data_IF_658029541610
#
_entry.id   IF_658029541610
#
_cell.length_a   1.000
_cell.length_b   1.000
_cell.length_c   1.000
_cell.angle_alpha   90.00
_cell.angle_beta   90.00
_cell.angle_gamma   90.00
#
_symmetry.space_group_name_H-M   'P 1'
#
loop_
_entity.id
_entity.type
_entity.pdbx_description
1 polymer ?
#
# COMPACT_ATOMS: atom_id res chain seq x y z
N UNK A 1 3.09 4.16 -19.20
CA UNK A 1 1.71 3.14 -19.18
C UNK A 1 1.50 2.92 -17.83
N UNK A 2 0.20 3.36 -17.54
CA UNK A 2 0.01 2.89 -16.00
C UNK A 2 -0.79 1.74 -16.03
N UNK A 3 0.09 1.06 -16.00
CA UNK A 3 -0.63 -0.60 -15.96
C UNK A 3 -0.32 -1.30 -14.67
N UNK A 4 -1.57 -1.95 -14.07
CA UNK A 4 -1.00 -2.85 -12.77
C UNK A 4 0.02 -4.16 -13.78
N UNK A 5 0.88 -4.08 -12.96
CA UNK A 5 1.92 -5.07 -13.40
C UNK A 5 1.74 -6.52 -12.94
N UNK A 6 0.52 -6.91 -13.07
CA UNK A 6 0.69 -8.55 -12.52
C UNK A 6 -0.38 -9.18 -13.45
N UNK A 7 0.11 -10.50 -14.21
CA UNK A 7 -0.65 -11.06 -15.38
C UNK A 7 -1.25 -12.35 -14.37
N UNK A 8 -1.40 -12.41 -12.85
CA UNK A 8 -1.99 -13.38 -12.55
C UNK A 8 -3.46 -13.07 -11.81
N UNK A 9 -4.02 -12.11 -12.95
CA UNK A 9 -5.70 -11.89 -12.40
C UNK A 9 -5.96 -10.86 -13.32
N UNK A 10 -7.14 -12.33 -14.07
CA UNK A 10 -7.73 -12.12 -15.59
C UNK A 10 -8.77 -11.52 -15.52
N UNK A 11 -8.85 -10.33 -14.65
CA UNK A 11 -10.06 -9.42 -14.18
C UNK A 11 -9.38 -7.46 -14.47
N UNK A 12 -7.99 -7.68 -15.07
CA UNK A 12 -7.58 -6.31 -14.85
C UNK A 12 -7.67 -5.62 -16.04
N UNK A 13 -7.79 -6.19 -17.24
CA UNK A 13 -8.01 -5.78 -18.73
C UNK A 13 -8.87 -4.25 -18.38
N UNK A 14 -9.98 -4.34 -17.69
CA UNK A 14 -11.06 -3.29 -17.76
C UNK A 14 -10.52 -1.94 -17.17
N UNK A 15 -9.64 -2.37 -16.36
CA UNK A 15 -8.82 -0.92 -15.11
C UNK A 15 -7.47 -0.12 -15.87
N UNK A 16 -7.11 -1.02 -16.96
CA UNK A 16 -6.29 -0.13 -17.32
C UNK A 16 -6.77 1.14 -18.38
N UNK A 17 -7.67 1.18 -18.83
CA UNK A 17 -8.42 2.27 -19.33
C UNK A 17 -9.27 3.66 -18.57
N UNK A 18 -9.69 3.27 -17.40
CA UNK A 18 -10.24 3.63 -16.42
C UNK A 18 -9.07 4.69 -15.69
N UNK A 19 -7.76 4.13 -15.22
CA UNK A 19 -6.63 4.07 -14.55
C UNK A 19 -6.11 5.40 -15.47
N UNK A 20 -5.86 5.32 -17.26
CA UNK A 20 -5.52 6.10 -17.94
C UNK A 20 -6.03 7.31 -18.31
N UNK A 21 -7.75 6.69 -18.28
CA UNK A 21 -8.91 8.58 -17.64
C UNK A 21 -8.19 9.88 -17.12
N UNK A 22 -7.94 9.56 -15.92
CA UNK A 22 -7.62 10.75 -15.26
C UNK A 22 -6.46 11.44 -15.70
N UNK A 23 -5.59 10.90 -15.56
CA UNK A 23 -4.45 11.72 -16.21
C UNK A 23 -4.82 12.13 -17.85
N UNK A 24 -5.41 11.12 -18.66
CA UNK A 24 -5.38 12.61 -19.49
C UNK A 24 -6.36 13.44 -19.52
N UNK A 25 -7.71 13.25 -18.79
CA UNK A 25 -8.43 14.30 -18.74
C UNK A 25 -7.48 15.83 -17.82
N UNK A 26 -6.99 15.24 -17.16
CA UNK A 26 -5.84 16.49 -16.18
C UNK A 26 -4.86 16.93 -17.53
N UNK A 27 -4.31 16.10 -18.27
CA UNK A 27 -3.42 16.71 -19.34
C UNK A 27 -4.04 17.60 -19.89
N UNK A 28 -5.53 17.07 -20.53
CA UNK A 28 -6.13 18.61 -21.55
C UNK A 28 -6.31 19.72 -20.41
N UNK A 29 -6.56 19.67 -18.95
CA UNK A 29 -6.75 21.15 -18.64
C UNK A 29 -5.17 21.70 -18.29
N UNK A 30 -4.71 21.07 -17.33
CA UNK A 30 -2.90 21.70 -17.20
C UNK A 30 -1.85 21.55 -17.63
N UNK A 31 -2.13 20.34 -19.03
CA UNK A 31 -0.69 20.04 -19.85
C UNK A 31 -0.07 19.49 -18.91
N UNK A 32 1.52 18.37 -19.31
CA UNK A 32 2.17 17.60 -18.73
C UNK A 32 2.70 17.77 -17.64
N UNK A 33 3.01 17.15 -16.80
CA UNK A 33 3.91 17.23 -15.38
C UNK A 33 5.52 17.31 -15.61
N UNK A 34 5.87 18.24 -15.47
CA UNK A 34 7.24 18.20 -15.42
C UNK A 34 8.29 18.46 -14.37
N UNK A 35 9.53 17.96 -14.49
CA UNK A 35 9.96 18.21 -13.23
C UNK A 35 11.24 19.02 -13.73
N UNK A 36 11.77 19.91 -12.79
CA UNK A 36 12.95 20.59 -13.04
C UNK A 36 14.64 19.87 -12.73
N UNK A 37 15.04 19.70 -14.17
CA UNK A 37 16.85 18.90 -13.90
C UNK A 37 17.98 19.51 -14.41
N UNK A 38 18.73 19.32 -13.83
CA UNK A 38 19.75 19.76 -13.98
C UNK A 38 20.20 20.51 -15.80
N UNK A 39 19.32 18.94 -16.57
CA UNK A 39 19.81 19.42 -17.76
C UNK A 39 18.35 19.88 -18.82
N UNK A 40 17.74 20.54 -17.78
CA UNK A 40 16.32 21.28 -18.02
C UNK A 40 14.82 20.24 -17.50
N UNK A 41 13.64 20.76 -18.18
CA UNK A 41 12.77 20.31 -17.85
C UNK A 41 12.51 18.86 -18.81
N UNK A 42 12.46 17.65 -17.43
CA UNK A 42 11.68 16.59 -18.26
C UNK A 42 10.64 15.94 -17.55
N UNK A 43 9.92 14.71 -18.08
CA UNK A 43 8.31 14.41 -17.30
C UNK A 43 8.73 13.56 -16.20
N UNK A 44 7.51 13.97 -15.19
CA UNK A 44 7.78 13.34 -13.97
C UNK A 44 6.78 12.38 -13.59
N UNK A 45 6.90 11.31 -12.99
CA UNK A 45 6.22 10.10 -12.95
C UNK A 45 5.48 10.30 -11.45
N UNK A 46 4.28 9.01 -11.23
CA UNK A 46 3.88 8.56 -9.49
C UNK A 46 4.00 6.88 -9.88
N UNK A 47 3.78 6.61 -8.77
CA UNK A 47 3.69 5.31 -8.54
C UNK A 47 2.40 4.83 -7.13
N UNK A 48 2.02 3.79 -7.08
CA UNK A 48 1.18 3.56 -6.50
C UNK A 48 1.22 2.36 -5.60
N UNK A 49 1.50 2.41 -4.44
CA UNK A 49 1.81 1.26 -3.85
C UNK A 49 0.92 0.48 -3.26
N UNK A 50 0.25 -0.61 -3.67
CA UNK A 50 -0.74 -1.59 -2.89
C UNK A 50 -0.01 -2.04 -1.56
N UNK A 51 -0.96 -1.89 -0.19
CA UNK A 51 -0.51 -2.15 1.65
C UNK A 51 -1.60 -3.42 1.29
N UNK A 52 -1.54 -3.92 2.40
CA UNK A 52 -2.34 -4.91 3.22
C UNK A 52 -2.33 -6.15 2.87
N UNK A 53 -3.76 -7.21 2.00
CA UNK A 53 -3.87 -7.94 1.13
C UNK A 53 -3.44 -7.60 0.08
N UNK A 54 -3.45 -7.03 -0.85
CA UNK A 54 -3.18 -6.67 -2.15
C UNK A 54 -2.16 -6.46 -2.33
N UNK A 55 -0.89 -5.75 -1.91
CA UNK A 55 0.49 -5.53 -1.30
C UNK A 55 1.10 -7.21 -1.20
N UNK A 56 0.32 -7.46 -0.36
CA UNK A 56 0.72 -9.46 -0.21
C UNK A 56 0.47 -10.58 -1.30
N UNK A 57 -0.20 -9.91 -2.48
CA UNK A 57 -0.56 -10.78 -3.08
C UNK A 57 -1.82 -11.74 -2.71
N UNK A 58 -3.37 -11.22 -1.68
CA UNK A 58 -3.35 -12.01 -0.55
C UNK A 58 -4.55 -11.81 -0.83
N UNK A 59 -5.29 -11.12 -2.04
CA UNK A 59 -6.73 -10.45 -2.22
C UNK A 59 -7.29 -11.26 -1.99
N UNK A 60 -8.81 -11.14 -0.94
CA UNK A 60 -9.91 -11.79 -1.48
C UNK A 60 -11.17 -11.01 -2.56
N UNK A 61 -12.09 -11.85 -3.13
CA UNK A 61 -13.16 -11.50 -3.81
C UNK A 61 -13.72 -10.34 -2.43
N UNK A 62 -14.05 -9.19 -3.60
CA UNK A 62 -14.50 -7.97 -2.59
C UNK A 62 -14.29 -7.39 -1.88
N UNK A 63 -12.57 -7.23 -1.54
CA UNK A 63 -12.18 -6.98 -0.20
C UNK A 63 -11.71 -5.81 -0.95
N UNK A 64 -11.83 -4.35 0.00
CA UNK A 64 -11.22 -3.35 -0.41
C UNK A 64 -9.49 -3.26 -0.09
N UNK A 65 -9.03 -2.57 -2.06
CA UNK A 65 -7.68 -2.33 -2.03
C UNK A 65 -7.38 -1.07 -0.85
N UNK A 66 -5.87 -1.28 -0.14
CA UNK A 66 -5.11 -0.62 0.41
C UNK A 66 -4.54 0.34 -0.29
N UNK A 67 -3.93 1.37 -0.60
CA UNK A 67 -3.35 2.22 -1.85
C UNK A 67 -2.46 3.30 -0.85
N UNK A 68 -1.67 3.82 -1.37
CA UNK A 68 -0.68 5.01 -1.32
C UNK A 68 -0.46 5.61 -2.28
N UNK A 69 -0.70 6.73 -2.81
CA UNK A 69 -0.04 7.33 -3.98
C UNK A 69 1.33 8.40 -3.81
N UNK A 70 2.59 8.10 -4.53
CA UNK A 70 3.60 8.76 -4.55
C UNK A 70 3.74 9.32 -5.84
N UNK A 71 4.65 10.31 -6.14
CA UNK A 71 5.29 10.95 -7.08
C UNK A 71 6.31 11.67 -6.75
N UNK A 72 7.28 11.81 -8.20
CA UNK A 72 8.53 12.01 -8.02
C UNK A 72 9.27 12.75 -7.16
N UNK A 73 8.64 13.98 -7.21
CA UNK A 73 9.31 15.28 -6.52
C UNK A 73 8.58 16.46 -6.85
N UNK A 74 8.33 17.65 -5.76
CA UNK A 74 7.75 19.21 -5.87
C UNK A 74 8.61 19.86 -6.74
N UNK A 75 9.27 19.74 -7.32
CA UNK A 75 10.63 20.79 -7.96
C UNK A 75 9.88 20.40 -9.43
N UNK A 76 9.29 21.58 -10.21
CA UNK A 76 8.21 21.81 -11.20
C UNK A 76 7.13 21.78 -10.95
N UNK A 77 6.46 21.76 -12.23
CA UNK A 77 4.74 22.21 -12.77
C UNK A 77 4.76 21.89 -13.90
N UNK A 78 3.05 21.52 -14.54
CA UNK A 78 2.66 21.28 -15.51
C UNK A 78 3.26 22.23 -16.45
N UNK A 79 2.90 21.78 -17.91
CA UNK A 79 3.32 23.24 -19.22
C UNK A 79 2.28 23.56 -19.13
N UNK A 80 1.32 23.63 -18.54
CA UNK A 80 0.10 24.27 -19.39
C UNK A 80 -0.78 24.28 -20.57
N UNK A 81 -1.83 24.18 -21.10
CA UNK A 81 -2.52 24.22 -22.24
C UNK A 81 -2.40 25.40 -22.99
N UNK A 82 -2.26 25.54 -24.17
CA UNK A 82 -2.87 26.44 -25.21
C UNK A 82 -3.68 27.54 -24.72
N UNK A 83 -3.35 29.03 -24.61
CA UNK A 83 -4.61 30.00 -24.01
C UNK A 83 -5.63 30.43 -25.46
N UNK A 84 -4.61 30.16 -26.99
CA UNK A 84 -4.94 30.44 -28.44
C UNK A 84 -4.72 32.20 -28.68
N UNK A 85 -4.19 32.38 -27.46
CA UNK A 85 -3.22 33.80 -27.37
C UNK A 85 -2.13 33.83 -27.44
N UNK A 86 -1.11 32.70 -27.80
CA UNK A 86 0.33 32.65 -28.16
C UNK A 86 1.17 32.40 -25.98
N UNK A 87 -0.11 32.17 -25.38
CA UNK A 87 0.58 32.28 -24.23
C UNK A 87 0.37 30.72 -23.56
N UNK A 88 0.42 29.88 -22.15
CA UNK A 88 0.21 29.23 -21.90
C UNK A 88 -0.82 29.08 -20.10
N UNK A 89 -2.11 28.57 -20.30
CA UNK A 89 -2.64 28.83 -19.05
C UNK A 89 -3.13 27.77 -18.54
N UNK A 90 -3.26 27.68 -16.91
CA UNK A 90 -3.55 26.09 -16.46
C UNK A 90 -2.26 25.57 -16.09
N UNK A 91 -1.08 26.50 -15.73
CA UNK A 91 -0.15 25.77 -15.28
C UNK A 91 -0.35 25.58 -13.62
N UNK A 92 -0.12 24.46 -12.92
CA UNK A 92 0.03 23.92 -11.56
C UNK A 92 1.08 23.30 -11.04
N UNK A 93 1.59 23.51 -9.75
CA UNK A 93 2.39 22.28 -9.33
C UNK A 93 2.39 21.24 -9.41
N UNK A 94 3.63 20.58 -9.27
CA UNK A 94 3.42 18.93 -9.19
C UNK A 94 2.51 18.57 -8.20
N UNK A 95 3.11 18.79 -6.79
CA UNK A 95 2.23 19.05 -5.44
C UNK A 95 0.27 18.50 -6.00
N UNK A 96 -0.13 20.18 -6.44
CA UNK A 96 -1.23 20.25 -7.12
C UNK A 96 -2.22 19.18 -7.76
N UNK A 97 -1.20 18.80 -8.79
CA UNK A 97 -1.00 18.08 -9.60
C UNK A 97 -1.49 16.40 -9.61
N UNK A 98 -0.51 16.28 -8.71
CA UNK A 98 -0.33 14.73 -8.47
C UNK A 98 -1.61 14.46 -7.51
N UNK A 99 -2.13 15.22 -6.41
CA UNK A 99 -3.03 15.27 -5.77
C UNK A 99 -3.90 15.09 -6.20
N UNK A 100 -4.86 16.05 -7.18
CA UNK A 100 -5.77 15.99 -8.26
C UNK A 100 -5.74 14.87 -8.80
N UNK A 101 -4.86 14.05 -9.33
CA UNK A 101 -4.28 12.38 -10.05
C UNK A 101 -5.44 11.58 -9.00
N UNK A 102 -4.64 12.00 -7.74
CA UNK A 102 -4.99 11.02 -6.54
C UNK A 102 -6.16 10.99 -6.68
N UNK A 103 -6.79 11.63 -5.97
CA UNK A 103 -8.86 12.14 -5.87
C UNK A 103 -9.48 11.64 -7.21
N UNK A 104 -9.11 11.71 -8.58
CA UNK A 104 -9.94 11.40 -9.56
C UNK A 104 -9.81 10.03 -9.62
N UNK A 105 -8.52 9.21 -9.67
CA UNK A 105 -8.22 8.11 -9.64
C UNK A 105 -9.27 6.81 -8.45
N UNK A 106 -8.82 7.44 -7.33
CA UNK A 106 -9.80 7.17 -6.13
C UNK A 106 -11.25 6.84 -6.24
N UNK A 107 -11.86 8.23 -6.81
CA UNK A 107 -12.82 8.60 -7.03
C UNK A 107 -13.58 7.14 -8.21
N UNK A 108 -12.63 7.33 -9.22
CA UNK A 108 -13.20 6.48 -10.82
C UNK A 108 -13.21 5.07 -10.22
N UNK A 109 -12.42 4.13 -9.47
CA UNK A 109 -12.36 3.35 -9.01
C UNK A 109 -13.31 2.89 -8.20
N UNK A 110 -13.49 4.06 -6.73
CA UNK A 110 -15.03 3.91 -6.05
C UNK A 110 -16.21 3.85 -6.63
N UNK A 111 -16.52 4.56 -7.81
CA UNK A 111 -17.33 5.48 -8.52
C UNK A 111 -18.55 3.67 -8.84
N UNK A 112 -19.69 3.63 -8.45
CA UNK A 112 -20.57 2.92 -8.92
C UNK A 112 -21.34 2.88 -9.95
N UNK A 113 -21.22 2.24 -11.21
CA UNK A 113 -21.52 2.32 -12.25
C UNK A 113 -23.12 1.66 -12.80
N UNK A 114 -23.56 1.48 -13.70
CA UNK A 114 -24.52 0.16 -14.31
C UNK A 114 -24.25 -1.03 -14.06
N UNK A 115 -22.82 -1.04 -14.39
CA UNK A 115 -22.08 -2.74 -14.17
C UNK A 115 -21.46 -2.91 -13.03
N UNK A 116 -21.64 -1.66 -11.92
CA UNK A 116 -21.32 -1.99 -10.31
C UNK A 116 -19.73 -1.60 -10.02
N UNK A 117 -19.04 -1.79 -9.35
CA UNK A 117 -17.82 -0.75 -9.11
C UNK A 117 -16.79 -1.84 -9.20
N UNK A 118 -15.33 -1.31 -9.32
CA UNK A 118 -13.91 -1.76 -9.55
C UNK A 118 -13.70 -2.05 -8.31
N UNK A 119 -13.32 -1.16 -7.27
CA UNK A 119 -12.95 -1.49 -6.37
C UNK A 119 -13.37 -0.75 -5.29
N UNK A 120 -13.21 -0.59 -4.07
CA UNK A 120 -13.36 -0.48 -3.00
C UNK A 120 -12.09 0.33 -2.33
N UNK A 121 -11.47 1.32 -2.46
CA UNK A 121 -10.06 1.86 -2.21
C UNK A 121 -10.26 2.54 -0.72
N UNK A 122 -9.40 1.94 0.13
CA UNK A 122 -9.01 2.45 1.12
C UNK A 122 -7.61 3.38 1.00
N UNK A 123 -7.74 4.84 1.27
CA UNK A 123 -6.66 5.45 1.27
C UNK A 123 -5.77 6.02 2.72
N UNK A 124 -5.99 5.46 3.53
CA UNK A 124 -5.96 5.76 5.31
C UNK A 124 -4.61 5.59 5.79
N UNK A 125 -4.03 4.38 5.21
CA UNK A 125 -3.06 4.44 5.33
C UNK A 125 -1.70 5.03 4.55
N UNK A 126 -1.83 6.22 4.39
CA UNK A 126 -0.77 7.11 3.81
C UNK A 126 -0.47 7.79 4.90
N UNK A 127 0.45 8.66 4.57
CA UNK A 127 1.12 9.94 5.69
C UNK A 127 -0.08 10.91 6.15
N UNK A 128 0.22 10.79 7.68
CA UNK A 128 -0.89 11.52 8.00
C UNK A 128 -2.22 11.30 7.88
N UNK A 129 -2.52 9.87 7.35
CA UNK A 129 -3.88 9.62 7.78
C UNK A 129 -4.89 10.30 6.61
N UNK A 130 -5.80 10.46 7.22
CA UNK A 130 -7.44 11.01 6.55
C UNK A 130 -6.90 12.79 6.46
N UNK A 131 -5.96 13.83 7.41
CA UNK A 131 -5.58 14.64 7.42
C UNK A 131 -4.44 15.18 6.41
N UNK A 132 -4.05 14.08 5.81
CA UNK A 132 -2.78 14.08 5.00
C UNK A 132 -3.29 14.27 3.58
N UNK A 133 -2.13 14.97 2.83
CA UNK A 133 -2.53 14.61 1.56
C UNK A 133 -2.64 12.90 0.59
N UNK A 134 -3.50 13.26 -0.36
CA UNK A 134 -3.93 12.08 -1.38
C UNK A 134 -2.85 11.81 -1.87
N UNK A 135 -1.66 12.47 -2.54
CA UNK A 135 -0.22 11.90 -2.87
C UNK A 135 0.89 12.43 -2.23
N UNK A 136 2.08 12.25 -2.04
CA UNK A 136 3.18 12.49 -1.25
C UNK A 136 4.16 12.48 -2.44
N UNK A 137 4.71 13.40 -2.21
CA UNK A 137 6.44 13.13 -2.99
C UNK A 137 7.60 12.30 -2.12
N UNK A 138 8.53 11.69 -2.92
CA UNK A 138 9.09 10.75 -2.47
C UNK A 138 10.18 11.40 -1.43
N UNK A 139 10.51 12.82 -1.07
CA UNK A 139 10.93 13.79 -0.52
C UNK A 139 10.37 13.84 0.83
N UNK A 140 9.06 13.80 0.60
CA UNK A 140 8.73 14.40 1.86
C UNK A 140 7.94 12.92 2.80
N UNK A 141 7.47 11.52 1.70
CA UNK A 141 7.20 10.57 2.71
C UNK A 141 9.35 10.34 3.55
N UNK A 142 10.56 10.46 2.50
CA UNK A 142 11.53 10.28 3.46
C UNK A 142 11.03 11.02 4.94
N UNK A 143 11.23 12.31 4.50
CA UNK A 143 11.45 12.95 5.77
C UNK A 143 10.41 12.54 6.86
N UNK A 144 8.63 12.47 6.45
CA UNK A 144 7.60 12.06 7.37
C UNK A 144 8.28 10.79 8.18
N UNK A 145 8.51 9.54 7.11
CA UNK A 145 8.87 8.34 7.60
C UNK A 145 10.03 8.21 9.04
N UNK A 146 11.20 9.23 8.12
CA UNK A 146 12.01 8.78 9.48
C UNK A 146 11.78 9.56 10.40
N UNK A 147 11.26 11.03 10.34
CA UNK A 147 10.86 12.14 11.79
C UNK A 147 9.92 11.20 12.36
N UNK A 148 8.51 10.89 12.00
CA UNK A 148 6.99 10.66 12.20
C UNK A 148 6.83 9.10 12.30
N UNK A 149 7.27 8.52 11.54
CA UNK A 149 6.80 7.39 11.24
C UNK A 149 6.87 6.77 12.39
N UNK A 150 5.03 5.74 12.46
CA UNK A 150 4.81 4.97 13.59
C UNK A 150 5.19 3.77 13.66
N UNK A 151 5.14 2.91 14.51
CA UNK A 151 5.26 1.60 14.52
C UNK A 151 4.11 0.27 13.80
N UNK A 152 2.63 1.26 13.82
CA UNK A 152 2.21 0.38 12.80
C UNK A 152 2.28 0.24 11.17
N UNK A 153 2.41 1.98 10.95
CA UNK A 153 2.76 2.09 9.72
C UNK A 153 4.09 1.23 9.12
N UNK A 154 4.98 0.92 9.82
CA UNK A 154 6.50 0.36 9.83
C UNK A 154 5.75 -0.92 9.29
N UNK A 155 4.93 -1.84 10.15
CA UNK A 155 3.93 -3.17 9.99
C UNK A 155 3.20 -2.89 8.68
N UNK A 156 2.50 -1.85 8.88
CA UNK A 156 1.81 -1.89 7.23
C UNK A 156 2.71 -1.51 5.98
N UNK A 157 3.67 -1.26 6.14
CA UNK A 157 5.36 -1.26 5.02
C UNK A 157 5.74 -2.73 4.77
N UNK A 158 5.48 -3.42 5.28
CA UNK A 158 6.05 -4.48 5.07
C UNK A 158 5.45 -5.70 4.15
N UNK A 159 4.37 -5.35 3.72
CA UNK A 159 3.40 -5.49 2.52
C UNK A 159 3.59 -4.60 1.42
N UNK A 160 3.79 -3.45 1.58
CA UNK A 160 3.80 -2.52 0.30
C UNK A 160 4.77 -2.48 -0.82
N UNK A 161 3.96 -3.24 -1.94
CA UNK A 161 4.42 -3.04 -3.12
C UNK A 161 4.07 -2.49 -4.39
N UNK A 162 4.47 -1.64 -5.21
CA UNK A 162 4.56 -1.12 -6.56
C UNK A 162 3.10 -1.93 -7.45
N UNK A 163 1.77 -1.48 -7.59
CA UNK A 163 0.79 -1.71 -8.20
C UNK A 163 0.24 -1.44 -9.29
N UNK A 164 0.55 -0.06 -9.12
CA UNK A 164 0.23 0.72 -10.76
C UNK A 164 1.39 2.03 -10.74
N UNK A 165 1.48 2.51 -11.83
CA UNK A 165 2.08 3.89 -12.36
C UNK A 165 3.94 3.17 -12.54
N UNK A 166 4.74 4.46 -12.35
CA UNK A 166 6.25 3.78 -11.83
C UNK A 166 6.33 3.10 -11.57
N UNK A 167 7.16 1.74 -12.01
CA UNK A 167 7.47 0.33 -10.81
C UNK A 167 8.40 1.03 -10.10
N UNK A 168 9.69 1.64 -11.29
CA UNK A 168 10.79 1.82 -10.86
C UNK A 168 10.90 2.81 -9.36
N UNK A 169 10.30 4.06 -9.72
CA UNK A 169 9.59 4.74 -8.86
C UNK A 169 9.52 3.98 -7.70
N UNK A 170 8.49 3.17 -7.44
CA UNK A 170 7.97 2.75 -6.67
C UNK A 170 8.82 1.53 -5.84
N UNK A 171 9.96 1.11 -6.13
CA UNK A 171 10.63 -0.19 -5.71
C UNK A 171 12.00 0.94 -5.55
N UNK A 172 12.29 2.55 -5.87
CA UNK A 172 13.57 3.38 -5.21
C UNK A 172 12.78 4.12 -4.12
N UNK A 173 11.45 4.11 -3.86
CA UNK A 173 10.86 4.49 -2.53
C UNK A 173 11.44 3.77 -1.11
N UNK A 174 10.62 2.33 -1.80
CA UNK A 174 10.58 1.28 -0.68
C UNK A 174 12.34 1.05 -0.72
N UNK A 175 12.95 1.49 -1.19
CA UNK A 175 14.74 1.14 -0.76
C UNK A 175 15.13 2.16 0.11
N UNK A 176 14.50 3.50 -0.14
CA UNK A 176 14.73 4.66 0.32
C UNK A 176 14.24 4.52 1.79
N UNK A 177 12.74 3.89 2.25
CA UNK A 177 12.04 3.26 3.39
C UNK A 177 12.62 2.51 4.04
N UNK A 178 13.63 1.22 3.26
CA UNK A 178 14.20 -0.03 3.97
C UNK A 178 14.74 0.39 5.30
N UNK A 179 15.83 1.50 5.51
CA UNK A 179 15.92 1.76 7.15
C UNK A 179 14.78 1.81 7.91
N UNK A 180 13.66 2.60 7.88
CA UNK A 180 12.65 2.56 8.57
C UNK A 180 11.49 2.11 9.14
N UNK A 181 11.55 0.59 7.96
CA UNK A 181 10.80 -1.10 7.70
C UNK A 181 11.65 -1.83 8.46
N UNK A 182 12.88 -1.65 8.21
CA UNK A 182 13.65 -3.21 8.73
C UNK A 182 15.39 -2.54 9.39
N UNK A 183 14.81 -2.11 10.73
CA UNK A 183 15.81 -1.74 11.54
C UNK A 183 16.57 -2.86 11.59
N UNK A 184 17.89 -2.57 11.40
CA UNK A 184 19.21 -3.35 11.90
C UNK A 184 19.46 -3.87 13.66
N UNK A 185 18.65 -2.95 14.29
CA UNK A 185 19.22 -3.30 15.57
C UNK A 185 17.90 -3.67 16.52
N UNK A 186 17.73 -4.55 17.17
CA UNK A 186 17.01 -4.89 18.22
C UNK A 186 15.61 -3.70 18.81
N UNK A 187 14.63 -2.89 18.44
CA UNK A 187 13.66 -2.20 18.81
C UNK A 187 13.13 -2.83 19.97
N UNK A 188 13.23 -2.97 21.44
CA UNK A 188 12.59 -3.60 22.17
C UNK A 188 11.50 -2.93 22.33
N UNK A 189 11.39 -1.48 21.89
CA UNK A 189 10.07 -0.51 21.73
C UNK A 189 9.24 -1.11 20.99
N UNK A 190 9.63 -1.64 19.96
CA UNK A 190 8.58 -2.34 19.16
C UNK A 190 7.49 -2.99 19.52
N UNK A 191 8.98 -4.57 20.31
CA UNK A 191 7.74 -5.44 20.26
C UNK A 191 6.16 -5.14 21.68
N UNK A 192 6.68 -3.95 22.30
CA UNK A 192 6.20 -3.53 23.59
C UNK A 192 4.73 -2.86 22.57
N UNK A 193 5.30 -1.68 21.75
CA UNK A 193 4.06 -1.23 20.73
C UNK A 193 3.12 -2.68 20.30
N UNK A 194 3.60 -3.61 19.60
CA UNK A 194 2.97 -4.36 18.80
C UNK A 194 2.74 -4.79 20.06
N UNK A 195 2.75 -5.44 21.09
CA UNK A 195 1.79 -6.24 22.25
C UNK A 195 0.62 -5.06 22.33
N UNK A 196 0.57 -3.98 22.61
CA UNK A 196 -0.14 -2.54 23.14
C UNK A 196 -1.16 -2.28 22.16
N UNK A 197 -0.39 -2.57 20.66
CA UNK A 197 -1.71 -2.47 19.90
C UNK A 197 -2.70 -3.91 19.79
N UNK A 198 -2.27 -5.25 19.62
CA UNK A 198 -2.90 -6.46 20.06
C UNK A 198 -3.99 -6.42 21.18
N UNK A 199 -3.37 -5.44 22.46
CA UNK A 199 -4.26 -5.32 23.32
C UNK A 199 -5.35 -4.37 23.03
N UNK A 200 -4.77 -2.91 22.61
CA UNK A 200 -6.17 -2.14 22.33
C UNK A 200 -7.38 -3.12 21.16
N UNK A 201 -6.63 -4.05 19.86
CA UNK A 201 -7.83 -4.56 19.17
C UNK A 201 -8.24 -5.19 19.99
N UNK A 202 -8.15 -6.27 20.87
CA UNK A 202 -8.47 -6.72 21.54
C UNK A 202 -9.81 -6.56 22.98
N UNK A 203 -9.05 -5.35 23.09
CA UNK A 203 -10.35 -4.19 23.95
C UNK A 203 -11.20 -3.94 23.18
N UNK A 204 -11.59 -3.52 21.86
CA UNK A 204 -12.30 -2.81 21.14
C UNK A 204 -12.99 -4.34 20.74
N UNK A 205 -12.77 -5.71 20.58
CA UNK A 205 -13.58 -6.49 20.36
C UNK A 205 -14.49 -6.87 21.48
N UNK A 206 -13.64 -6.89 22.60
CA UNK A 206 -14.63 -7.23 24.08
C UNK A 206 -15.93 -5.94 23.93
N UNK A 207 -15.47 -4.93 23.82
CA UNK A 207 -16.62 -4.22 24.15
C UNK A 207 -18.06 -4.20 22.97
N UNK A 208 -17.46 -4.60 22.15
CA UNK A 208 -18.50 -4.97 20.77
C UNK A 208 -19.47 -6.22 20.57
N UNK A 209 -18.72 -7.35 21.49
CA UNK A 209 -19.09 -8.46 21.61
C UNK A 209 -19.30 -9.40 20.28
N UNK A 210 -18.24 -9.01 19.37
CA UNK A 210 -17.72 -9.47 18.14
C UNK A 210 -16.96 -10.46 17.97
N UNK A 211 -16.26 -10.65 19.50
CA UNK A 211 -14.48 -11.39 19.52
C UNK A 211 -14.27 -12.90 19.55
N UNK A 212 -15.74 -13.62 19.53
CA UNK A 212 -15.90 -14.97 19.43
C UNK A 212 -15.71 -15.91 18.22
N UNK A 213 -16.65 -14.52 17.49
CA UNK A 213 -17.16 -15.05 16.14
C UNK A 213 -16.58 -15.06 14.53
N UNK A 214 -15.46 -13.48 15.29
CA UNK A 214 -14.90 -12.77 13.90
C UNK A 214 -13.55 -13.77 13.39
N UNK A 215 -13.59 -14.07 12.88
CA UNK A 215 -12.56 -14.93 11.59
C UNK A 215 -11.00 -14.18 11.42
N UNK A 216 -11.20 -12.82 11.63
CA UNK A 216 -10.36 -11.86 11.18
C UNK A 216 -9.93 -11.38 12.73
N UNK A 217 -10.44 -11.23 13.10
CA UNK A 217 -10.21 -10.44 14.31
C UNK A 217 -9.84 -11.54 16.04
N UNK A 218 -10.68 -12.55 15.83
CA UNK A 218 -11.20 -13.06 17.24
C UNK A 218 -9.63 -13.82 17.38
N UNK A 219 -9.94 -14.35 18.89
CA UNK A 219 -8.66 -15.30 19.15
C UNK A 219 -8.11 -16.74 18.10
N UNK A 220 -7.68 -16.48 17.41
CA UNK A 220 -6.50 -17.57 16.99
C UNK A 220 -7.04 -17.33 15.44
N UNK A 221 -7.82 -15.95 15.09
CA UNK A 221 -7.98 -15.42 13.94
C UNK A 221 -6.89 -15.25 12.69
N UNK A 222 -7.14 -14.87 11.42
CA UNK A 222 -6.00 -14.32 10.55
C UNK A 222 -5.38 -13.31 10.90
N UNK A 223 -5.58 -12.30 11.81
CA UNK A 223 -4.73 -10.99 12.49
C UNK A 223 -4.10 -11.56 13.47
N UNK A 224 -4.00 -12.54 14.37
CA UNK A 224 -3.23 -12.95 14.89
C UNK A 224 -2.07 -13.94 14.23
N UNK A 225 -2.41 -14.55 13.22
CA UNK A 225 -1.28 -15.14 12.53
C UNK A 225 -0.63 -14.34 11.86
N UNK A 226 -0.40 -13.45 11.15
CA UNK A 226 -0.08 -12.02 10.29
C UNK A 226 0.59 -11.34 11.29
N UNK A 227 0.24 -11.16 12.42
CA UNK A 227 0.79 -10.08 13.73
C UNK A 227 1.93 -11.18 14.16
N UNK A 228 2.25 -12.53 13.67
CA UNK A 228 3.46 -13.27 14.66
C UNK A 228 3.91 -13.16 13.45
N UNK A 229 3.81 -13.35 12.29
CA UNK A 229 4.61 -13.44 10.89
C UNK A 229 5.68 -12.03 10.89
N UNK A 230 4.63 -10.82 10.93
CA UNK A 230 4.94 -9.57 10.70
C UNK A 230 6.31 -8.99 11.95
N UNK A 231 6.19 -9.24 13.04
CA UNK A 231 6.72 -9.46 14.48
C UNK A 231 7.87 -10.03 14.23
N UNK A 232 8.22 -11.24 14.15
CA UNK A 232 9.17 -11.74 13.69
C UNK A 232 10.19 -11.33 12.12
N UNK A 233 9.28 -10.57 11.07
CA UNK A 233 9.52 -10.15 9.92
C UNK A 233 10.17 -8.89 10.62
N UNK A 234 9.96 -7.93 11.53
CA UNK A 234 10.46 -6.39 12.33
C UNK A 234 11.47 -6.65 12.91
N UNK A 235 11.85 -7.77 13.29
CA UNK A 235 13.00 -8.31 14.66
C UNK A 235 13.74 -9.08 13.44
N UNK A 236 14.07 -9.47 12.36
CA UNK A 236 14.71 -10.33 12.02
C UNK A 236 15.65 -9.86 10.81
N UNK A 237 14.26 -9.21 9.61
CA UNK A 237 14.00 -8.78 8.47
C UNK A 237 15.57 -7.68 8.07
N UNK A 238 16.14 -6.60 9.35
CA UNK A 238 16.92 -5.98 9.28
C UNK A 238 18.44 -6.19 8.99
N UNK A 239 18.32 -7.75 9.37
CA UNK A 239 19.66 -8.36 9.62
C UNK A 239 19.29 -9.44 8.41
N UNK A 240 18.39 -9.84 7.93
CA UNK A 240 18.26 -11.11 6.97
C UNK A 240 16.96 -10.66 5.94
N UNK A 241 17.56 -10.04 4.96
CA UNK A 241 16.86 -9.52 3.70
C UNK A 241 16.07 -10.61 3.37
N UNK A 242 16.48 -12.26 3.21
CA UNK A 242 15.78 -12.85 2.53
C UNK A 242 14.09 -13.10 3.16
N UNK A 243 13.93 -12.37 4.58
CA UNK A 243 12.82 -12.32 5.09
C UNK A 243 11.83 -11.49 4.50
N UNK A 244 12.47 -10.12 4.21
CA UNK A 244 11.34 -9.25 3.82
C UNK A 244 10.35 -9.70 2.44
N UNK A 245 9.53 -10.59 2.94
CA UNK A 245 8.45 -11.29 2.12
C UNK A 245 7.22 -10.59 2.38
N UNK A 246 6.69 -10.81 1.21
CA UNK A 246 5.15 -9.74 1.67
C UNK A 246 3.72 -10.92 1.74
N UNK A 247 4.35 -11.91 1.02
CA UNK A 247 3.28 -13.36 1.31
C UNK A 247 3.47 -13.91 2.19
N UNK A 248 2.12 -13.48 3.33
CA UNK A 248 2.22 -14.50 4.52
C UNK A 248 2.60 -16.08 4.88
N UNK A 249 1.79 -16.90 3.65
CA UNK A 249 2.72 -18.49 3.50
C UNK A 249 3.95 -18.19 3.03
N UNK A 250 4.43 -17.66 2.02
CA UNK A 250 6.13 -17.94 2.09
C UNK A 250 6.66 -17.07 2.77
N UNK A 251 6.49 -16.24 3.88
CA UNK A 251 7.47 -15.77 4.82
C UNK A 251 7.41 -16.38 5.70
N UNK A 252 6.04 -17.32 6.04
CA UNK A 252 6.55 -18.87 7.29
C UNK A 252 7.03 -20.02 6.17
N UNK A 253 7.32 -19.89 5.43
CA UNK A 253 8.31 -21.40 5.00
C UNK A 253 9.83 -20.73 5.21
N UNK A 254 10.12 -18.84 4.84
CA UNK A 254 11.30 -18.58 5.07
C UNK A 254 11.78 -18.12 6.60
N UNK A 255 10.51 -18.13 7.49
CA UNK A 255 11.16 -18.16 8.43
C UNK A 255 11.57 -19.21 9.34
N UNK A 256 10.95 -20.66 9.23
CA UNK A 256 10.98 -21.81 9.38
C UNK A 256 13.06 -22.25 8.35
N UNK A 257 12.37 -22.08 7.27
CA UNK A 257 14.04 -22.18 6.62
C UNK A 257 15.02 -21.04 7.48
N UNK A 258 14.87 -20.34 8.09
CA UNK A 258 15.82 -19.40 9.04
C UNK A 258 15.99 -20.41 10.40
N UNK A 259 15.19 -20.88 10.99
CA UNK A 259 15.37 -21.85 11.76
C UNK A 259 14.67 -20.57 13.16
N UNK A 260 14.11 -19.36 12.21
CA UNK A 260 13.04 -19.03 13.66
C UNK A 260 11.99 -19.44 14.35
N UNK A 261 11.08 -20.51 13.18
CA UNK A 261 10.13 -21.28 14.13
C UNK A 261 10.42 -22.74 13.67
N UNK A 262 9.62 -23.26 14.05
CA UNK A 262 10.18 -24.84 14.20
C UNK A 262 8.94 -25.21 12.59
N UNK A 263 9.36 -26.26 12.01
CA UNK A 263 8.44 -26.85 11.52
C UNK A 263 7.17 -27.02 10.86
N UNK A 264 7.36 -27.99 12.93
CA UNK A 264 6.10 -28.54 12.91
C UNK A 264 4.63 -26.76 13.17
N UNK A 265 5.22 -26.05 13.63
CA UNK A 265 4.62 -24.46 13.67
C UNK A 265 4.36 -23.56 12.47
N UNK A 266 5.84 -23.94 11.73
CA UNK A 266 5.36 -23.69 10.03
C UNK A 266 4.02 -24.24 9.69
N UNK A 267 3.98 -25.41 10.03
CA UNK A 267 2.99 -26.48 9.38
C UNK A 267 1.60 -25.79 9.71
N UNK A 268 1.46 -25.80 11.10
CA UNK A 268 0.35 -25.35 12.08
C UNK A 268 -0.57 -24.10 11.25
N UNK A 269 0.45 -23.09 11.51
CA UNK A 269 0.18 -21.92 11.12
C UNK A 269 -0.60 -21.73 9.65
N UNK A 270 0.65 -22.38 9.34
CA UNK A 270 0.33 -22.31 7.39
C UNK A 270 -1.04 -23.31 7.16
N UNK A 271 -1.79 -24.57 8.05
CA UNK A 271 -2.74 -24.95 7.42
C UNK A 271 -4.17 -24.34 8.49
N UNK A 272 -3.85 -23.62 9.54
CA UNK A 272 -4.97 -22.98 10.15
C UNK A 272 -4.82 -21.46 8.94
N UNK A 273 -4.09 -20.36 8.93
CA UNK A 273 -4.42 -19.65 7.84
C UNK A 273 -5.16 -20.13 6.51
N UNK A 274 -4.54 -20.96 5.75
CA UNK A 274 -5.29 -21.30 4.84
C UNK A 274 -6.72 -21.64 5.07
N UNK A 275 -7.31 -22.23 5.72
CA UNK A 275 -8.48 -22.81 6.50
C UNK A 275 -9.26 -21.25 6.85
N UNK A 276 -8.51 -20.26 8.01
CA UNK A 276 -9.90 -19.26 7.87
C UNK A 276 -9.79 -18.55 6.90
N UNK A 277 -8.74 -18.27 5.62
CA UNK A 277 -8.49 -17.76 4.41
C UNK A 277 -9.92 -18.16 3.31
N UNK A 278 -9.96 -19.61 3.73
CA UNK A 278 -11.14 -19.82 2.49
C UNK A 278 -12.25 -20.18 3.18
N UNK A 279 -12.64 -19.96 4.60
CA UNK A 279 -13.88 -19.64 5.00
C UNK A 279 -14.11 -18.48 5.05
N UNK A 280 -13.20 -16.86 5.65
CA UNK A 280 -13.42 -15.78 4.89
C UNK A 280 -14.33 -15.82 3.93
N UNK A 281 -12.94 -16.19 2.39
CA UNK A 281 -13.11 -15.93 1.09
C UNK A 281 -15.01 -16.46 1.00
N UNK A 282 -14.84 -18.04 1.37
CA UNK A 282 -16.85 -18.55 0.77
C UNK A 282 -17.71 -17.30 1.72
N UNK A 283 -17.73 -16.93 3.09
CA UNK A 283 -18.39 -16.02 3.29
C UNK A 283 -18.54 -14.35 2.60
N UNK A 284 -17.59 -14.40 1.93
CA UNK A 284 -17.59 -13.35 1.07
C UNK A 284 -18.35 -12.90 0.02
N UNK A 285 -18.34 -14.77 -0.61
CA UNK A 285 -19.23 -14.73 -2.09
C UNK A 285 -20.37 -14.92 -2.12
N UNK A 286 -20.70 -15.08 -0.76
CA UNK A 286 -22.16 -15.71 -0.20
C UNK A 286 -23.00 -14.46 -0.33
N UNK A 287 -22.39 -13.41 0.49
CA UNK A 287 -22.65 -11.99 0.62
C UNK A 287 -22.79 -11.44 -0.37
#
# INVERSE_FOLDING_TARGET
>A
SFFFNDTATTGISTLSLRDALPIWLLSQEYGQPMKETLDGLRPTDMTILGMGKFGGRELNFSSDIDIIYFYETDKGETTGVDDGRGGRKGMVSLHAFFNKLAELTTKAMNQVTEDGFVFRVDVGLRPEGKSGDMAVSLRSAEVYYESWGQSWERTAMLKARPVAGSRELGEQLLQALAPFIYRKYLDYTLIEDMKLMKQKIDASLARNREGETNLKLGRGGIREIEFFIQALQLVYAGKNPRLRERNSLRALELLAEARLISADDRQRLGDAYRFLRTVEHRIQVVQ
#
